data_IF_296059175013
#
_entry.id   IF_296059175013
#
_cell.length_a   1.000
_cell.length_b   1.000
_cell.length_c   1.000
_cell.angle_alpha   90.00
_cell.angle_beta   90.00
_cell.angle_gamma   90.00
#
_symmetry.space_group_name_H-M   'P 1'
#
loop_
_entity.id
_entity.type
_entity.pdbx_description
1 polymer ?
#
# COMPACT_ATOMS: atom_id res chain seq x y z
N UNK A 1 -23.61 -7.83 -9.12
CA UNK A 1 -22.03 -8.98 -9.17
C UNK A 1 -21.68 -8.79 -7.67
N UNK A 2 -20.64 -9.49 -6.70
CA UNK A 2 -20.32 -9.44 -5.93
C UNK A 2 -18.72 -10.83 -5.31
N UNK A 3 -17.76 -10.50 -4.51
CA UNK A 3 -17.11 -11.38 -4.33
C UNK A 3 -17.38 -11.36 -2.79
N UNK A 4 -16.90 -12.46 -2.20
CA UNK A 4 -16.94 -12.68 -0.46
C UNK A 4 -18.13 -12.29 0.05
N UNK A 5 -17.90 -11.23 1.12
CA UNK A 5 -19.04 -10.73 1.51
C UNK A 5 -19.83 -10.15 0.64
N UNK A 6 -19.17 -8.88 -0.34
CA UNK A 6 -20.20 -8.55 -1.66
C UNK A 6 -21.17 -9.43 -2.14
N UNK A 7 -20.50 -11.13 -2.28
CA UNK A 7 -21.15 -11.83 -3.30
C UNK A 7 -22.69 -12.13 -2.24
N UNK A 8 -22.34 -12.25 -1.00
CA UNK A 8 -23.28 -12.40 0.31
C UNK A 8 -24.92 -11.77 0.19
N UNK A 9 -24.05 -10.17 0.25
CA UNK A 9 -24.53 -9.00 -0.12
C UNK A 9 -25.69 -8.97 -1.40
N UNK A 10 -25.38 -8.98 -2.60
CA UNK A 10 -25.78 -9.33 -3.63
C UNK A 10 -26.88 -9.99 -4.18
N UNK A 11 -27.23 -11.17 -3.24
CA UNK A 11 -28.05 -12.45 -2.77
C UNK A 11 -28.77 -11.52 -2.25
N UNK A 12 -28.28 -11.14 -1.06
CA UNK A 12 -29.44 -10.67 -0.05
C UNK A 12 -29.96 -9.43 -0.87
N UNK A 13 -30.00 -8.16 -1.10
CA UNK A 13 -30.21 -7.50 -2.30
C UNK A 13 -31.08 -8.05 -3.47
N UNK A 14 -30.91 -9.34 -4.03
CA UNK A 14 -31.77 -9.89 -5.10
C UNK A 14 -33.05 -10.46 -4.29
N UNK A 15 -33.06 -11.22 -3.18
CA UNK A 15 -33.99 -11.44 -2.40
C UNK A 15 -34.75 -10.33 -2.21
N UNK A 16 -34.42 -9.30 -1.23
CA UNK A 16 -35.18 -8.23 -0.97
C UNK A 16 -35.66 -7.42 -2.32
N UNK A 17 -35.12 -7.30 -3.52
CA UNK A 17 -35.65 -6.87 -4.44
C UNK A 17 -36.88 -7.72 -5.23
N UNK A 18 -36.81 -8.60 -5.40
CA UNK A 18 -37.91 -9.99 -5.32
C UNK A 18 -39.09 -9.99 -4.28
N UNK A 19 -38.75 -9.33 -3.17
CA UNK A 19 -39.38 -9.57 -2.39
C UNK A 19 -40.84 -8.19 -2.14
N UNK A 20 -40.10 -7.35 -2.61
CA UNK A 20 -40.43 -5.72 -3.29
C UNK A 20 -40.89 -5.79 -4.26
N UNK A 21 -41.15 -7.00 -5.37
CA UNK A 21 -41.38 -6.84 -6.78
C UNK A 21 -41.13 -6.24 -7.85
N UNK A 22 -39.71 -5.61 -7.19
CA UNK A 22 -38.81 -4.85 -8.04
C UNK A 22 -38.24 -5.80 -9.47
N UNK A 23 -38.31 -7.17 -8.97
CA UNK A 23 -37.81 -7.99 -9.89
C UNK A 23 -36.30 -8.79 -9.67
N UNK A 24 -35.82 -10.06 -9.88
CA UNK A 24 -34.39 -9.83 -9.42
C UNK A 24 -33.51 -10.04 -10.54
N UNK A 25 -31.72 -9.30 -10.23
CA UNK A 25 -31.58 -8.98 -11.51
C UNK A 25 -30.69 -10.21 -11.48
N UNK A 26 -29.52 -10.54 -12.66
CA UNK A 26 -28.62 -11.35 -13.33
C UNK A 26 -27.47 -11.22 -12.16
N UNK A 27 -27.61 -12.67 -11.00
CA UNK A 27 -26.29 -12.24 -10.47
C UNK A 27 -24.81 -13.11 -10.82
N UNK A 28 -23.97 -12.25 -10.60
CA UNK A 28 -22.50 -12.84 -10.85
C UNK A 28 -21.41 -12.90 -9.24
N UNK A 29 -20.96 -14.03 -9.00
CA UNK A 29 -20.72 -14.03 -7.80
C UNK A 29 -19.46 -14.79 -7.54
N UNK A 30 -18.12 -13.95 -7.05
CA UNK A 30 -17.20 -14.98 -6.55
C UNK A 30 -17.07 -15.54 -5.29
N UNK A 31 -16.59 -16.64 -5.19
CA UNK A 31 -16.69 -16.85 -3.63
C UNK A 31 -17.39 -16.78 -2.77
N UNK A 32 -19.06 -16.40 -2.59
CA UNK A 32 -19.79 -15.79 -1.96
C UNK A 32 -20.21 -16.34 -0.59
N UNK A 33 -19.72 -14.94 0.21
CA UNK A 33 -20.07 -15.37 1.68
C UNK A 33 -21.66 -15.52 2.15
N UNK A 34 -22.14 -16.77 2.27
CA UNK A 34 -23.39 -16.58 2.56
C UNK A 34 -23.90 -17.30 3.73
N UNK A 35 -23.57 -17.78 4.51
CA UNK A 35 -23.50 -18.17 5.84
C UNK A 35 -22.47 -17.55 6.51
N UNK A 36 -23.39 -16.31 8.04
CA UNK A 36 -22.10 -16.02 8.58
C UNK A 36 -21.84 -16.76 10.08
N UNK A 37 -23.01 -17.73 10.14
CA UNK A 37 -22.20 -18.74 11.43
C UNK A 37 -21.37 -19.79 10.93
N UNK A 38 -20.89 -19.87 9.14
CA UNK A 38 -19.96 -20.97 9.15
C UNK A 38 -20.11 -22.42 9.72
N UNK A 39 -21.50 -22.60 9.60
CA UNK A 39 -22.31 -23.70 10.15
C UNK A 39 -22.42 -24.99 9.24
N UNK A 40 -21.61 -25.27 8.02
CA UNK A 40 -21.41 -26.70 6.98
C UNK A 40 -20.42 -27.02 7.60
N UNK A 41 -21.19 -28.66 7.15
CA UNK A 41 -20.24 -29.55 8.11
C UNK A 41 -18.94 -30.10 7.32
N UNK A 42 -18.81 -29.67 6.41
CA UNK A 42 -17.26 -29.58 5.62
C UNK A 42 -16.29 -28.07 6.06
N UNK A 43 -16.77 -27.77 6.49
CA UNK A 43 -16.34 -26.52 6.83
C UNK A 43 -14.43 -26.33 7.09
N UNK A 44 -14.56 -27.74 8.40
CA UNK A 44 -13.14 -27.74 9.21
C UNK A 44 -12.21 -28.93 7.97
N UNK A 45 -13.06 -29.38 7.15
CA UNK A 45 -11.86 -30.17 6.19
C UNK A 45 -11.07 -28.78 5.13
N UNK A 46 -11.96 -27.95 5.01
CA UNK A 46 -11.36 -26.92 3.81
C UNK A 46 -10.61 -25.67 4.41
N UNK A 47 -10.92 -25.60 5.90
CA UNK A 47 -10.23 -24.57 6.73
C UNK A 47 -8.90 -24.97 7.35
N UNK A 48 -8.35 -26.15 7.36
CA UNK A 48 -6.98 -26.06 6.96
C UNK A 48 -5.95 -25.89 6.03
N UNK A 49 -6.90 -25.98 4.64
CA UNK A 49 -6.45 -25.43 3.65
C UNK A 49 -6.16 -24.18 2.56
N UNK A 50 -7.22 -23.15 3.15
CA UNK A 50 -7.28 -22.01 3.40
C UNK A 50 -6.42 -21.05 3.53
N UNK A 51 -5.58 -20.49 2.70
CA UNK A 51 -4.30 -19.37 3.28
C UNK A 51 -4.78 -18.36 3.69
N UNK A 52 -5.75 -17.83 3.65
CA UNK A 52 -6.61 -16.35 3.99
C UNK A 52 -7.49 -16.08 5.03
N UNK A 53 -8.57 -16.97 4.96
CA UNK A 53 -9.91 -17.09 5.72
C UNK A 53 -9.44 -17.79 6.97
N UNK A 54 -10.34 -17.67 7.91
CA UNK A 54 -10.46 -18.43 8.94
C UNK A 54 -11.78 -18.40 9.55
N UNK A 55 -12.34 -19.35 10.00
CA UNK A 55 -13.61 -19.53 10.70
C UNK A 55 -14.00 -18.92 11.48
N UNK A 56 -12.72 -18.55 12.78
CA UNK A 56 -13.52 -17.48 13.99
C UNK A 56 -13.13 -16.68 13.94
N UNK A 57 -12.63 -15.62 12.34
CA UNK A 57 -12.59 -14.71 12.26
C UNK A 57 -13.47 -14.35 11.32
N UNK A 58 -14.80 -15.23 10.60
CA UNK A 58 -15.33 -14.75 9.91
C UNK A 58 -16.75 -15.19 10.76
N UNK A 59 -16.98 -16.05 12.01
CA UNK A 59 -18.14 -15.91 12.76
C UNK A 59 -17.93 -14.72 12.98
N UNK A 60 -16.52 -14.23 13.99
CA UNK A 60 -16.51 -12.70 14.51
C UNK A 60 -17.10 -11.34 13.73
N UNK A 61 -16.74 -11.52 11.90
CA UNK A 61 -17.08 -10.22 11.16
C UNK A 61 -18.67 -10.58 10.94
N UNK A 62 -19.45 -11.95 11.04
CA UNK A 62 -20.68 -12.01 10.81
C UNK A 62 -21.24 -11.37 11.99
N UNK A 63 -20.92 -11.93 13.26
CA UNK A 63 -21.65 -10.95 14.97
C UNK A 63 -21.70 -9.37 14.74
N UNK A 64 -20.62 -9.22 14.14
CA UNK A 64 -20.25 -7.29 13.99
C UNK A 64 -21.29 -6.96 12.88
N UNK A 65 -21.08 -7.61 12.00
CA UNK A 65 -22.18 -7.35 10.49
C UNK A 65 -23.49 -7.45 10.99
N UNK A 66 -24.37 -8.48 12.05
CA UNK A 66 -25.77 -8.70 11.98
C UNK A 66 -26.18 -7.59 13.13
N UNK A 67 -25.54 -6.52 13.24
CA UNK A 67 -26.29 -5.34 14.32
C UNK A 67 -26.83 -5.81 15.25
N UNK A 68 -28.15 -5.48 15.10
CA UNK A 68 -29.45 -6.14 16.01
C UNK A 68 -30.11 -7.52 15.84
N UNK A 69 -29.57 -8.02 14.27
CA UNK A 69 -30.23 -9.42 13.72
C UNK A 69 -29.25 -10.39 14.60
N UNK A 70 -29.67 -11.64 14.18
CA UNK A 70 -29.07 -12.69 14.31
C UNK A 70 -28.29 -13.27 13.13
N UNK A 71 -27.31 -13.73 13.60
CA UNK A 71 -26.37 -14.32 12.29
C UNK A 71 -26.79 -14.79 11.33
N UNK A 72 -27.82 -16.30 11.29
CA UNK A 72 -28.63 -16.80 10.76
C UNK A 72 -29.95 -16.10 9.89
N UNK A 73 -29.87 -14.56 10.39
CA UNK A 73 -30.96 -13.78 9.76
C UNK A 73 -30.60 -14.08 8.12
N UNK A 74 -31.80 -13.92 7.45
CA UNK A 74 -31.75 -14.09 5.46
C UNK A 74 -31.29 -12.60 5.15
N UNK A 75 -31.03 -11.57 5.97
CA UNK A 75 -30.47 -10.27 5.77
C UNK A 75 -28.82 -10.44 6.08
N UNK A 76 -28.52 -11.37 6.68
CA UNK A 76 -27.18 -11.46 7.56
C UNK A 76 -26.10 -12.55 6.36
N UNK A 77 -27.27 -14.26 6.01
CA UNK A 77 -27.00 -14.80 6.13
C UNK A 77 -27.82 -15.51 4.58
N UNK A 78 -28.04 -15.11 3.73
CA UNK A 78 -28.92 -15.16 2.52
C UNK A 78 -29.42 -16.12 2.34
N UNK A 79 -28.33 -17.22 2.31
CA UNK A 79 -28.53 -19.12 2.64
C UNK A 79 -29.77 -19.13 3.12
N UNK A 80 -30.04 -18.95 3.80
CA UNK A 80 -31.04 -19.02 4.51
C UNK A 80 -32.65 -18.18 3.94
N UNK A 81 -32.87 -17.71 2.87
CA UNK A 81 -33.54 -16.79 2.13
C UNK A 81 -33.96 -17.21 1.59
N UNK A 82 -35.07 -17.32 0.49
CA UNK A 82 -35.89 -17.97 -0.22
C UNK A 82 -35.14 -17.23 -1.89
N UNK A 83 -34.75 -18.56 -2.42
CA UNK A 83 -34.50 -18.45 -3.98
C UNK A 83 -35.29 -18.19 -5.08
N UNK A 84 -36.53 -18.39 -4.84
CA UNK A 84 -37.66 -18.75 -6.30
C UNK A 84 -37.82 -17.01 -6.61
N UNK A 85 -37.67 -17.01 -7.67
CA UNK A 85 -37.82 -16.14 -8.93
C UNK A 85 -37.00 -15.07 -8.77
N UNK A 86 -35.86 -15.63 -8.48
CA UNK A 86 -34.45 -14.95 -8.63
C UNK A 86 -33.90 -14.79 -10.08
N UNK A 87 -33.27 -13.85 -10.47
CA UNK A 87 -32.57 -13.91 -11.64
C UNK A 87 -31.46 -14.85 -11.58
N UNK A 88 -31.16 -15.31 -13.22
CA UNK A 88 -29.88 -16.24 -13.47
C UNK A 88 -28.37 -16.14 -12.98
N UNK A 89 -27.71 -17.33 -11.95
CA UNK A 89 -26.21 -17.20 -11.63
C UNK A 89 -25.63 -17.46 -11.94
N UNK A 90 -24.21 -17.24 -11.98
CA UNK A 90 -23.34 -17.03 -11.84
C UNK A 90 -22.28 -17.72 -11.20
N UNK A 91 -21.96 -18.81 -10.26
CA UNK A 91 -20.96 -18.48 -9.28
C UNK A 91 -19.65 -19.26 -9.41
N UNK A 92 -18.44 -18.20 -8.68
CA UNK A 92 -17.13 -19.09 -9.22
C UNK A 92 -16.85 -19.12 -7.73
N UNK A 93 -16.15 -19.75 -6.83
CA UNK A 93 -15.65 -20.42 -5.95
C UNK A 93 -14.18 -21.33 -6.21
N UNK A 94 -13.05 -21.38 -5.72
CA UNK A 94 -11.76 -22.34 -5.31
C UNK A 94 -12.33 -23.16 -4.74
N UNK A 95 -11.23 -24.59 -5.29
CA UNK A 95 -11.23 -25.72 -4.74
C UNK A 95 -10.68 -25.64 -3.18
N UNK A 96 -9.81 -24.87 -2.67
CA UNK A 96 -9.15 -24.71 -1.81
C UNK A 96 -9.73 -23.48 -0.70
N UNK A 97 -11.12 -22.74 -1.23
CA UNK A 97 -11.64 -21.65 -0.43
C UNK A 97 -12.27 -22.10 0.06
N UNK A 98 -12.48 -21.50 1.62
CA UNK A 98 -13.31 -21.83 2.68
C UNK A 98 -14.88 -22.02 2.22
N UNK A 99 -15.39 -20.75 1.64
CA UNK A 99 -16.61 -20.64 1.24
C UNK A 99 -16.84 -21.79 0.08
N UNK A 100 -15.94 -23.06 -0.13
CA UNK A 100 -16.55 -23.88 -1.11
C UNK A 100 -17.42 -24.35 -1.16
N UNK A 101 -18.19 -24.81 0.35
CA UNK A 101 -19.41 -25.55 0.36
C UNK A 101 -20.47 -25.04 0.53
N UNK A 102 -20.51 -23.89 1.25
CA UNK A 102 -21.88 -22.89 1.32
C UNK A 102 -21.86 -22.44 -0.49
N UNK A 103 -21.01 -22.21 -1.01
CA UNK A 103 -21.27 -21.83 -2.15
C UNK A 103 -22.29 -23.08 -3.07
N UNK A 104 -21.61 -24.28 -3.11
CA UNK A 104 -22.04 -25.50 -3.68
C UNK A 104 -23.25 -25.53 -3.01
N UNK A 105 -23.59 -25.56 -1.58
CA UNK A 105 -25.22 -25.19 -0.75
C UNK A 105 -25.74 -24.45 -1.65
N UNK A 106 -25.50 -23.60 -2.02
CA UNK A 106 -26.02 -21.95 -3.04
C UNK A 106 -26.43 -21.88 -3.63
N UNK A 107 -25.92 -22.67 -4.91
CA UNK A 107 -26.22 -23.62 -6.12
C UNK A 107 -27.18 -24.15 -6.14
N UNK A 108 -26.87 -25.33 -5.11
CA UNK A 108 -28.70 -26.73 -5.15
C UNK A 108 -29.74 -25.86 -5.05
N UNK A 109 -29.34 -24.95 -3.66
CA UNK A 109 -30.48 -24.63 -3.12
C UNK A 109 -31.69 -23.52 -4.68
N UNK A 110 -30.81 -22.53 -4.98
CA UNK A 110 -30.89 -21.82 -6.37
C UNK A 110 -31.35 -23.01 -7.23
N UNK A 111 -30.69 -23.92 -7.44
CA UNK A 111 -31.07 -25.04 -8.72
C UNK A 111 -32.45 -25.62 -8.57
N UNK A 112 -32.31 -25.52 -7.28
CA UNK A 112 -34.03 -26.12 -6.57
C UNK A 112 -34.96 -25.24 -6.89
N UNK A 113 -34.98 -24.04 -6.49
CA UNK A 113 -35.77 -23.15 -6.44
C UNK A 113 -36.12 -23.07 -8.02
N UNK A 114 -35.20 -23.54 -9.01
CA UNK A 114 -36.01 -23.33 -10.63
C UNK A 114 -34.53 -22.06 -11.16
N UNK A 115 -33.71 -21.40 -10.66
CA UNK A 115 -33.14 -20.50 -11.13
C UNK A 115 -32.16 -21.05 -12.00
N UNK A 116 -32.08 -20.63 -12.79
CA UNK A 116 -30.92 -20.91 -13.94
C UNK A 116 -29.41 -20.61 -13.63
N UNK A 117 -28.69 -21.74 -13.20
CA UNK A 117 -27.41 -21.39 -13.15
C UNK A 117 -26.50 -21.44 -14.49
N UNK A 118 -25.69 -20.54 -15.10
CA UNK A 118 -25.13 -20.26 -15.97
C UNK A 118 -23.46 -20.79 -15.86
N UNK A 119 -23.11 -22.10 -16.62
CA UNK A 119 -21.51 -22.28 -16.80
C UNK A 119 -21.66 -24.67 -15.96
N UNK A 120 -22.40 -24.62 -16.49
CA UNK A 120 -22.97 -26.29 -15.80
C UNK A 120 -21.98 -27.23 -16.03
N UNK A 121 -20.88 -26.47 -16.68
CA UNK A 121 -19.52 -27.84 -16.50
C UNK A 121 -18.68 -27.19 -15.03
N UNK A 122 -19.10 -27.85 -13.67
CA UNK A 122 -17.17 -27.52 -13.09
C UNK A 122 -16.19 -27.48 -13.55
N UNK A 123 -15.68 -26.28 -14.15
CA UNK A 123 -14.35 -25.42 -14.69
C UNK A 123 -13.48 -26.52 -13.54
N UNK A 124 -13.48 -28.07 -13.76
CA UNK A 124 -12.00 -28.62 -13.14
C UNK A 124 -10.87 -27.71 -13.62
N UNK A 125 -10.66 -27.08 -12.61
CA UNK A 125 -9.54 -25.93 -13.37
C UNK A 125 -7.89 -26.62 -13.75
N UNK A 126 -8.28 -27.41 -15.15
CA UNK A 126 -7.20 -27.49 -15.83
C UNK A 126 -6.34 -25.67 -15.18
N UNK A 127 -5.36 -25.83 -14.86
CA UNK A 127 -4.76 -24.85 -14.37
C UNK A 127 -4.92 -23.95 -15.72
N UNK A 128 -5.02 -22.53 -15.22
CA UNK A 128 -5.19 -21.53 -15.96
C UNK A 128 -3.95 -21.50 -17.26
N UNK A 129 -4.04 -21.45 -18.80
CA UNK A 129 -2.49 -21.54 -19.02
C UNK A 129 -1.99 -20.15 -18.79
N UNK A 130 -0.64 -20.69 -18.90
CA UNK A 130 0.27 -19.61 -18.58
C UNK A 130 0.53 -18.37 -18.83
N UNK A 131 -0.06 -17.17 -18.07
CA UNK A 131 -0.03 -15.96 -18.16
C UNK A 131 1.60 -14.80 -17.97
N UNK A 132 1.70 -14.43 -18.88
CA UNK A 132 2.83 -13.67 -18.27
C UNK A 132 2.42 -13.18 -17.24
N UNK A 133 2.08 -12.73 -16.65
CA UNK A 133 1.42 -12.52 -15.20
C UNK A 133 1.43 -13.55 -14.48
N UNK A 134 1.13 -14.67 -14.24
CA UNK A 134 1.33 -15.82 -13.56
C UNK A 134 2.56 -16.39 -13.58
N UNK A 135 3.60 -16.12 -14.34
CA UNK A 135 5.37 -16.31 -14.65
C UNK A 135 5.84 -14.91 -13.60
N UNK A 136 5.14 -13.76 -13.87
CA UNK A 136 5.87 -12.62 -13.20
C UNK A 136 5.74 -12.78 -11.26
N UNK A 137 4.12 -12.96 -11.29
CA UNK A 137 4.10 -13.49 -9.68
C UNK A 137 4.89 -14.53 -9.45
N UNK A 138 5.32 -15.55 -10.33
CA UNK A 138 6.29 -17.00 -9.95
C UNK A 138 7.66 -16.16 -9.33
N UNK A 139 8.29 -15.08 -9.79
CA UNK A 139 9.68 -15.18 -9.84
C UNK A 139 9.60 -13.46 -9.17
N UNK A 140 8.64 -13.26 -8.62
CA UNK A 140 8.16 -11.93 -7.68
C UNK A 140 9.10 -11.75 -6.13
N UNK A 141 8.86 -13.08 -5.88
CA UNK A 141 10.30 -13.37 -4.66
C UNK A 141 11.51 -13.16 -4.69
N UNK A 142 11.72 -13.78 -6.11
CA UNK A 142 13.63 -13.56 -6.65
C UNK A 142 13.52 -11.87 -6.35
N UNK A 143 12.45 -11.16 -7.28
CA UNK A 143 12.55 -9.84 -6.89
C UNK A 143 12.85 -8.67 -6.00
N UNK A 144 12.20 -9.67 -4.92
CA UNK A 144 12.19 -9.31 -3.29
C UNK A 144 13.31 -9.42 -2.44
N UNK A 145 13.73 -10.74 -2.88
CA UNK A 145 15.15 -11.26 -2.53
C UNK A 145 16.53 -10.21 -3.23
N UNK A 146 16.74 -10.15 -4.47
CA UNK A 146 17.73 -9.10 -4.97
C UNK A 146 17.68 -7.84 -4.44
N UNK A 147 16.22 -6.99 -4.20
CA UNK A 147 16.15 -5.96 -3.60
C UNK A 147 16.64 -5.42 -2.09
N UNK A 148 16.26 -7.05 -1.48
CA UNK A 148 16.63 -6.89 0.16
C UNK A 148 17.97 -6.84 0.27
N UNK A 149 18.87 -8.01 -0.56
CA UNK A 149 20.17 -7.83 -0.29
C UNK A 149 20.60 -7.06 -1.26
N UNK A 150 19.93 -6.02 -2.17
CA UNK A 150 20.75 -4.69 -2.15
C UNK A 150 20.80 -3.80 -1.19
N UNK A 151 19.85 -3.83 -0.67
CA UNK A 151 19.61 -2.98 0.66
C UNK A 151 20.34 -2.92 1.46
N UNK A 152 20.90 -4.32 1.87
CA UNK A 152 21.68 -4.63 3.28
C UNK A 152 23.35 -4.61 3.10
N UNK A 153 23.58 -4.68 1.42
CA UNK A 153 24.83 -4.44 1.26
C UNK A 153 25.04 -3.14 1.20
N UNK A 154 24.07 -2.51 -0.05
CA UNK A 154 24.32 -0.61 0.95
C UNK A 154 24.34 -0.33 1.69
N UNK A 155 23.41 -0.60 2.92
CA UNK A 155 23.62 -0.42 4.43
C UNK A 155 24.74 -0.44 4.76
N UNK A 156 25.10 -1.61 4.42
CA UNK A 156 26.54 -1.80 5.36
C UNK A 156 27.98 -1.08 4.35
N UNK A 157 27.97 -0.64 3.32
CA UNK A 157 29.03 0.07 2.77
C UNK A 157 28.52 1.25 3.70
N UNK A 158 27.34 1.81 3.70
CA UNK A 158 27.25 3.36 3.88
C UNK A 158 27.79 3.31 5.57
N UNK A 159 27.83 2.73 6.39
CA UNK A 159 28.19 2.46 7.72
C UNK A 159 29.84 2.24 7.43
N UNK A 160 30.08 1.06 6.75
CA UNK A 160 31.27 0.80 6.74
C UNK A 160 32.37 1.80 5.68
N UNK A 161 32.21 3.08 5.48
CA UNK A 161 32.75 3.45 4.56
C UNK A 161 32.10 5.27 4.22
N UNK A 162 31.54 5.47 4.94
CA UNK A 162 30.90 7.07 5.55
C UNK A 162 31.75 8.04 4.63
N UNK A 163 32.41 8.15 4.77
CA UNK A 163 33.12 9.30 4.43
C UNK A 163 33.62 9.55 2.77
N UNK A 164 33.34 8.07 2.38
CA UNK A 164 33.82 7.68 0.73
C UNK A 164 32.46 7.55 0.15
N UNK A 165 30.81 7.29 0.86
CA UNK A 165 29.63 6.89 0.35
C UNK A 165 29.36 8.89 0.06
N UNK A 166 29.53 10.14 1.07
CA UNK A 166 29.08 10.80 1.59
C UNK A 166 30.00 11.85 0.26
N UNK A 167 31.10 11.58 -0.05
CA UNK A 167 31.79 12.02 -0.81
C UNK A 167 31.40 12.00 -2.51
N UNK A 168 30.48 10.83 -2.99
CA UNK A 168 29.83 10.23 -4.10
C UNK A 168 28.64 10.79 -3.84
N UNK A 169 27.60 11.03 -2.55
CA UNK A 169 26.28 11.83 -2.35
C UNK A 169 26.64 13.63 -2.59
N UNK A 170 27.77 13.81 -2.11
CA UNK A 170 28.05 15.27 -2.08
C UNK A 170 28.49 15.58 -3.83
N UNK A 171 29.39 15.07 -4.64
CA UNK A 171 29.31 15.46 -5.73
C UNK A 171 28.19 15.27 -6.63
N UNK A 172 27.10 14.65 -6.42
CA UNK A 172 25.32 14.15 -7.21
C UNK A 172 24.64 15.52 -7.21
N UNK A 173 24.76 15.81 -5.43
CA UNK A 173 24.41 17.11 -4.70
C UNK A 173 24.96 18.11 -6.08
N UNK A 174 26.38 18.28 -5.95
CA UNK A 174 26.90 19.82 -6.56
C UNK A 174 26.51 19.44 -8.00
N UNK A 175 26.32 18.99 -8.41
CA UNK A 175 25.95 18.51 -9.90
C UNK A 175 24.62 18.88 -10.07
N UNK A 176 23.81 18.47 -9.43
CA UNK A 176 22.19 18.97 -8.98
C UNK A 176 21.86 20.51 -8.84
N UNK A 177 22.86 20.96 -7.84
CA UNK A 177 22.38 22.50 -7.61
C UNK A 177 23.30 23.27 -9.09
N UNK A 178 23.87 22.49 -9.82
CA UNK A 178 24.82 23.48 -10.96
C UNK A 178 23.70 23.40 -11.89
N UNK A 179 23.06 22.09 -12.25
CA UNK A 179 21.83 22.27 -13.08
C UNK A 179 20.62 22.77 -12.76
N UNK A 180 20.46 22.52 -11.49
CA UNK A 180 19.04 23.79 -10.87
C UNK A 180 19.02 24.99 -11.27
N UNK A 181 20.43 25.51 -10.27
CA UNK A 181 20.80 27.19 -10.81
C UNK A 181 20.43 27.35 -12.38
N UNK A 182 20.73 26.32 -13.54
CA UNK A 182 21.01 26.70 -14.74
C UNK A 182 19.59 26.77 -15.56
N UNK A 183 18.59 25.71 -14.80
CA UNK A 183 16.95 25.35 -14.67
C UNK A 183 16.51 26.81 -14.84
N UNK A 184 16.79 27.08 -13.29
CA UNK A 184 16.02 28.48 -12.85
C UNK A 184 16.24 29.72 -13.39
N UNK A 185 17.51 29.64 -14.16
CA UNK A 185 17.66 31.60 -14.88
C UNK A 185 17.26 30.76 -16.19
N UNK A 186 16.65 29.76 -16.64
CA UNK A 186 16.23 30.07 -18.09
C UNK A 186 14.60 29.86 -17.99
N UNK A 187 13.63 28.99 -16.61
CA UNK A 187 12.54 29.22 -16.49
C UNK A 187 12.21 30.97 -16.43
N UNK A 188 13.41 31.39 -15.78
CA UNK A 188 12.98 32.93 -15.15
C UNK A 188 12.81 33.91 -16.20
N UNK A 189 14.15 33.44 -17.52
CA UNK A 189 14.03 34.34 -18.78
C UNK A 189 12.78 34.25 -19.77
N UNK A 190 12.83 32.39 -20.11
CA UNK A 190 11.98 32.13 -20.73
C UNK A 190 10.38 32.01 -20.38
N UNK A 191 9.81 32.11 -19.33
CA UNK A 191 8.43 32.16 -19.09
C UNK A 191 7.54 33.37 -19.35
N UNK A 192 7.14 33.82 -20.59
CA UNK A 192 6.45 35.50 -20.30
C UNK A 192 4.95 35.33 -19.28
N UNK A 193 4.30 34.30 -18.96
CA UNK A 193 3.41 34.06 -17.78
C UNK A 193 3.37 33.87 -16.65
N UNK A 194 4.96 34.15 -16.23
CA UNK A 194 5.31 34.75 -14.93
C UNK A 194 5.31 36.67 -14.78
N UNK A 195 5.24 36.73 -13.81
CA UNK A 195 5.14 37.99 -13.51
C UNK A 195 6.71 38.66 -13.27
N UNK A 196 7.14 39.63 -12.95
CA UNK A 196 8.45 40.28 -13.60
C UNK A 196 9.39 40.28 -11.88
N UNK A 197 8.16 40.49 -11.36
CA UNK A 197 9.21 39.94 -9.77
C UNK A 197 9.17 38.86 -9.69
N UNK A 198 8.54 37.74 -9.64
CA UNK A 198 8.32 36.33 -9.75
C UNK A 198 9.71 35.88 -11.04
N UNK A 199 10.08 36.51 -12.17
CA UNK A 199 11.16 36.60 -12.88
C UNK A 199 12.46 36.41 -12.40
N UNK A 200 12.35 37.76 -12.07
CA UNK A 200 13.74 37.93 -11.43
C UNK A 200 14.16 37.54 -9.97
N UNK A 201 12.89 36.55 -9.27
CA UNK A 201 13.33 35.68 -7.82
C UNK A 201 13.95 34.58 -8.55
N UNK A 202 13.55 33.96 -9.67
CA UNK A 202 14.06 32.91 -9.88
C UNK A 202 15.69 32.89 -10.40
N UNK A 203 15.26 33.84 -11.16
CA UNK A 203 16.79 34.21 -11.74
C UNK A 203 18.12 34.63 -10.57
N UNK A 204 17.59 35.13 -9.70
CA UNK A 204 18.23 35.53 -8.31
C UNK A 204 18.98 34.10 -7.86
N UNK A 205 17.49 33.22 -7.71
CA UNK A 205 17.72 31.77 -6.92
C UNK A 205 18.72 30.92 -7.78
N UNK A 206 18.06 30.88 -9.13
CA UNK A 206 19.14 30.33 -10.03
C UNK A 206 20.33 30.47 -9.78
N UNK A 207 20.85 31.93 -10.28
CA UNK A 207 22.08 32.36 -9.80
C UNK A 207 22.86 32.03 -8.64
N UNK A 208 22.13 31.79 -7.34
CA UNK A 208 22.58 31.66 -6.13
C UNK A 208 22.55 29.95 -6.20
N UNK A 209 21.91 29.28 -6.08
CA UNK A 209 22.02 27.87 -6.79
C UNK A 209 23.55 27.45 -7.85
N UNK A 210 23.51 28.11 -8.64
CA UNK A 210 24.49 27.81 -9.79
C UNK A 210 25.81 28.13 -8.57
N UNK A 211 26.30 29.42 -8.21
CA UNK A 211 27.39 29.41 -7.45
C UNK A 211 27.85 28.36 -6.37
N UNK A 212 26.45 27.98 -5.66
CA UNK A 212 26.63 27.42 -4.24
C UNK A 212 26.81 25.83 -4.93
N UNK A 213 26.86 25.42 -6.11
CA UNK A 213 26.60 24.26 -6.88
C UNK A 213 28.72 24.38 -7.39
N UNK A 214 29.15 25.15 -7.70
CA UNK A 214 30.66 25.44 -8.04
C UNK A 214 30.99 25.17 -6.81
N UNK A 215 30.83 26.03 -5.77
CA UNK A 215 31.58 25.88 -4.31
C UNK A 215 31.42 24.46 -3.63
N UNK A 216 30.46 23.58 -3.82
CA UNK A 216 30.22 22.57 -3.52
C UNK A 216 31.91 21.78 -4.18
N UNK A 217 32.51 22.18 -5.59
CA UNK A 217 33.56 20.86 -5.68
C UNK A 217 34.94 21.94 -5.57
N UNK A 218 34.91 23.19 -4.33
CA UNK A 218 36.57 23.17 -4.13
C UNK A 218 37.02 22.99 -3.11
N UNK A 219 35.82 22.01 -2.16
CA UNK A 219 36.86 21.73 -0.75
C UNK A 219 35.87 20.45 -0.81
N UNK A 220 36.65 19.34 -0.50
CA UNK A 220 36.01 18.03 -0.42
C UNK A 220 34.95 17.99 0.01
N UNK A 221 34.69 18.57 1.68
CA UNK A 221 33.61 18.98 2.58
C UNK A 221 32.39 19.95 2.17
N UNK A 222 32.89 20.46 1.31
CA UNK A 222 32.23 21.63 1.16
C UNK A 222 30.54 21.60 0.51
N UNK A 223 30.70 20.42 -0.04
CA UNK A 223 29.12 19.88 -1.05
C UNK A 223 28.43 19.05 0.39
N UNK A 224 29.30 18.61 1.35
CA UNK A 224 28.24 17.96 2.63
C UNK A 224 27.72 19.31 3.55
N UNK A 225 28.65 20.45 3.69
CA UNK A 225 28.19 21.39 4.61
C UNK A 225 27.30 21.91 3.86
N UNK A 226 26.98 22.24 2.44
CA UNK A 226 25.67 23.02 1.97
C UNK A 226 24.61 21.81 2.00
N UNK A 227 24.74 20.59 1.70
CA UNK A 227 23.93 19.38 1.93
C UNK A 227 23.20 19.47 3.67
N UNK A 228 23.88 19.63 4.49
CA UNK A 228 23.32 19.76 6.00
C UNK A 228 22.98 21.05 5.26
N UNK A 229 23.27 22.02 5.63
CA UNK A 229 22.28 23.38 5.88
C UNK A 229 21.00 23.23 4.70
N UNK A 230 21.14 22.79 3.17
CA UNK A 230 19.85 22.38 2.34
C UNK A 230 19.19 21.34 3.53
N UNK A 231 19.35 19.96 3.72
CA UNK A 231 18.42 19.79 4.35
C UNK A 231 17.84 20.09 5.75
N UNK A 232 18.77 20.75 6.42
CA UNK A 232 18.29 21.61 7.87
C UNK A 232 17.31 22.84 7.69
N UNK A 233 17.18 23.66 6.37
CA UNK A 233 16.44 24.47 5.98
C UNK A 233 14.64 23.85 5.30
N UNK A 234 15.06 22.74 4.54
CA UNK A 234 14.08 21.61 4.27
C UNK A 234 13.20 21.58 5.45
N UNK A 235 14.18 20.83 6.76
CA UNK A 235 13.19 20.79 7.72
C UNK A 235 12.85 21.89 9.00
N UNK A 236 13.45 22.72 8.91
CA UNK A 236 12.97 24.04 9.26
C UNK A 236 11.68 24.80 8.70
N UNK A 237 11.60 24.84 7.44
CA UNK A 237 10.29 25.13 6.72
C UNK A 237 9.39 24.19 7.15
N UNK A 238 9.36 22.68 7.08
CA UNK A 238 8.48 21.84 7.33
C UNK A 238 8.01 21.79 8.49
N UNK A 239 8.84 22.11 9.57
CA UNK A 239 8.66 22.11 10.98
C UNK A 239 7.21 23.24 11.55
N UNK A 240 8.14 24.72 10.84
CA UNK A 240 7.19 25.39 10.60
C UNK A 240 5.78 25.28 10.08
N UNK A 241 6.05 24.93 9.29
CA UNK A 241 4.30 24.33 8.10
C UNK A 241 3.56 23.56 9.36
N UNK A 242 4.40 22.23 9.73
CA UNK A 242 3.31 21.46 10.52
C UNK A 242 2.62 22.39 11.76
N UNK A 243 3.74 23.14 11.93
CA UNK A 243 3.74 23.68 13.83
C UNK A 243 2.40 24.84 13.58
N UNK A 244 2.59 25.77 12.05
CA UNK A 244 1.16 26.59 12.17
C UNK A 244 -0.32 25.75 11.45
N UNK A 245 -0.24 24.85 11.02
CA UNK A 245 -1.22 23.72 10.16
C UNK A 245 -1.82 23.15 11.74
N UNK A 246 -1.13 22.65 12.83
CA UNK A 246 -1.84 21.78 13.83
C UNK A 246 -1.85 22.59 14.35
N UNK A 247 -1.39 23.92 14.94
CA UNK A 247 -1.78 25.01 15.71
C UNK A 247 -3.15 25.73 15.55
N UNK A 248 -3.25 25.39 14.50
CA UNK A 248 -4.98 25.81 13.84
C UNK A 248 -5.94 24.96 13.81
N UNK A 249 -5.78 23.78 14.39
CA UNK A 249 -6.86 22.73 14.00
C UNK A 249 -6.63 22.46 15.40
N UNK A 250 -7.69 22.92 16.27
CA UNK A 250 -8.27 22.74 17.55
C UNK A 250 -8.90 20.71 18.33
N UNK A 251 -9.40 20.91 17.06
CA UNK A 251 -9.99 19.70 17.35
C UNK A 251 -9.51 18.45 16.47
N UNK A 252 -8.42 18.40 16.76
CA UNK A 252 -7.86 17.27 16.06
C UNK A 252 -7.37 16.16 16.76
N UNK A 253 -7.93 14.76 16.47
CA UNK A 253 -7.02 13.81 17.19
C UNK A 253 -5.54 13.93 17.04
N UNK A 254 -4.93 13.56 18.08
CA UNK A 254 -3.64 13.38 18.10
C UNK A 254 -2.46 14.93 17.50
N UNK A 255 -3.01 15.81 17.83
CA UNK A 255 -2.69 17.33 17.71
C UNK A 255 -1.12 17.82 18.89
N UNK A 256 -1.69 17.26 19.90
CA UNK A 256 -0.18 17.58 20.79
C UNK A 256 0.46 16.48 20.31
N UNK A 257 0.86 15.22 19.90
CA UNK A 257 2.14 14.45 18.95
C UNK A 257 2.39 14.98 17.82
N UNK A 258 1.26 15.55 17.19
CA UNK A 258 1.82 16.43 15.82
C UNK A 258 2.62 18.08 15.95
N UNK A 259 2.45 18.67 16.80
CA UNK A 259 2.90 19.42 17.77
C UNK A 259 4.28 19.30 18.22
N UNK A 260 4.71 18.22 19.06
CA UNK A 260 5.68 17.84 19.39
C UNK A 260 6.56 17.28 18.13
N UNK A 261 6.42 16.65 17.37
CA UNK A 261 6.84 16.29 16.14
C UNK A 261 7.37 17.69 15.54
N UNK A 262 6.01 18.39 15.25
CA UNK A 262 6.82 19.68 14.87
C UNK A 262 7.93 20.38 15.42
N UNK A 263 7.92 20.87 16.34
CA UNK A 263 9.12 21.11 17.35
C UNK A 263 10.35 20.40 17.03
N UNK A 264 10.70 18.70 17.24
CA UNK A 264 11.25 18.05 17.24
C UNK A 264 11.57 18.04 15.66
N UNK A 265 11.13 18.18 14.78
CA UNK A 265 11.75 18.64 13.01
C UNK A 265 12.23 20.15 13.20
N UNK A 266 11.90 21.05 13.99
CA UNK A 266 12.67 22.48 13.86
C UNK A 266 13.87 22.10 14.55
N UNK A 267 14.12 21.50 15.85
CA UNK A 267 15.25 21.30 16.49
C UNK A 267 16.24 20.74 15.45
N UNK A 268 15.35 19.46 14.79
CA UNK A 268 16.91 19.20 14.02
C UNK A 268 17.20 19.70 12.69
N UNK A 269 15.81 20.37 12.11
CA UNK A 269 16.70 21.57 11.36
C UNK A 269 17.80 22.52 11.40
N UNK A 270 17.64 22.78 12.92
CA UNK A 270 18.88 23.99 13.55
C UNK A 270 20.01 23.17 13.98
N UNK A 271 19.79 22.07 14.53
CA UNK A 271 21.24 21.27 14.37
C UNK A 271 21.89 20.93 13.30
N UNK A 272 21.35 20.35 12.00
CA UNK A 272 21.59 20.67 10.92
C UNK A 272 22.17 21.98 10.24
N UNK A 273 21.64 22.97 10.38
CA UNK A 273 22.32 24.39 9.93
C UNK A 273 23.61 24.29 10.69
N UNK A 274 23.31 24.36 12.23
CA UNK A 274 24.53 24.79 13.09
C UNK A 274 25.67 23.68 13.15
N UNK A 275 25.49 22.52 12.57
CA UNK A 275 26.61 21.29 12.51
C UNK A 275 26.22 20.40 11.14
N UNK A 276 26.41 21.17 10.40
CA UNK A 276 25.98 20.56 8.90
C UNK A 276 26.75 19.02 8.42
N UNK A 277 27.79 19.28 8.44
CA UNK A 277 28.54 17.71 8.22
C UNK A 277 28.49 17.25 8.91
N UNK A 278 28.53 17.19 10.35
CA UNK A 278 27.73 16.07 11.40
C UNK A 278 26.80 15.54 11.11
N UNK A 279 25.55 16.26 10.97
CA UNK A 279 24.42 16.26 10.99
C UNK A 279 24.75 15.54 9.85
N UNK A 280 24.82 14.98 8.65
CA UNK A 280 24.92 14.52 7.24
C UNK A 280 25.61 13.65 7.75
N UNK A 281 26.49 13.42 8.28
CA UNK A 281 27.20 12.18 8.54
C UNK A 281 26.31 11.01 9.77
N UNK A 282 25.65 11.64 10.63
CA UNK A 282 24.86 11.36 11.51
C UNK A 282 23.60 10.43 10.43
N UNK A 283 23.31 11.34 10.01
CA UNK A 283 21.66 10.65 8.81
C UNK A 283 22.93 9.75 8.25
N UNK A 284 23.42 9.63 7.22
CA UNK A 284 23.59 8.71 6.58
C UNK A 284 24.14 7.16 7.69
N UNK A 285 24.57 7.75 8.87
CA UNK A 285 24.85 6.63 9.69
C UNK A 285 23.77 5.80 9.83
N UNK A 286 22.76 6.56 10.21
CA UNK A 286 21.34 6.08 10.83
C UNK A 286 20.34 5.88 9.31
N UNK A 287 20.33 5.88 8.35
CA UNK A 287 19.75 5.72 7.12
C UNK A 287 20.07 4.35 6.40
N UNK A 288 22.09 4.31 6.69
CA UNK A 288 22.67 2.89 6.68
C UNK A 288 22.08 1.62 7.58
N UNK A 289 22.21 1.82 8.88
CA UNK A 289 20.88 1.20 10.04
C UNK A 289 19.41 0.69 9.59
N UNK A 290 19.18 2.04 9.45
CA UNK A 290 17.97 1.78 8.40
C UNK A 290 17.91 1.05 7.36
N UNK A 291 18.25 1.04 6.51
CA UNK A 291 18.66 0.03 5.00
C UNK A 291 18.84 -1.47 5.31
N UNK A 292 20.24 -1.49 6.77
CA UNK A 292 20.04 -2.98 7.00
C UNK A 292 18.87 -3.59 7.61
N UNK A 293 18.26 -2.57 8.54
CA UNK A 293 16.78 -3.54 9.11
C UNK A 293 15.82 -3.89 8.08
N UNK A 294 15.82 -2.84 7.28
CA UNK A 294 14.44 -2.91 6.24
C UNK A 294 14.98 -3.97 5.36
N UNK A 295 16.29 -4.14 4.91
CA UNK A 295 16.52 -5.29 4.10
C UNK A 295 16.74 -6.63 4.70
N UNK A 296 16.79 -6.41 6.13
CA UNK A 296 17.14 -7.68 6.90
C UNK A 296 15.14 -8.38 6.64
N UNK A 297 14.38 -7.53 7.55
CA UNK A 297 12.82 -7.64 7.07
C UNK A 297 12.88 -8.22 5.76
N UNK A 298 13.18 -7.58 4.41
CA UNK A 298 12.46 -7.87 3.58
C UNK A 298 13.12 -9.25 2.97
N UNK A 299 14.24 -9.36 3.50
CA UNK A 299 14.69 -10.78 3.25
C UNK A 299 13.87 -11.62 3.85
N UNK A 300 13.83 -11.69 5.08
CA UNK A 300 12.82 -12.78 5.93
C UNK A 300 10.94 -13.00 4.99
N UNK A 301 10.34 -11.37 4.91
CA UNK A 301 9.43 -11.53 3.63
C UNK A 301 9.64 -12.48 2.26
N UNK A 302 10.67 -12.08 1.65
CA UNK A 302 10.95 -12.82 0.20
C UNK A 302 11.19 -14.09 0.35
N UNK A 303 11.68 -15.29 1.60
CA UNK A 303 11.78 -16.33 1.69
C UNK A 303 10.47 -16.68 2.26
N UNK A 304 9.46 -15.99 3.25
CA UNK A 304 8.10 -16.24 3.26
C UNK A 304 7.64 -16.39 2.14
N UNK A 305 7.48 -15.25 1.25
CA UNK A 305 6.62 -15.09 -0.13
C UNK A 305 7.33 -15.95 -0.96
N UNK A 306 8.64 -16.82 -1.25
CA UNK A 306 8.84 -17.69 -1.85
C UNK A 306 7.88 -19.18 -1.41
N UNK A 307 7.83 -19.58 -0.05
CA UNK A 307 6.79 -20.65 0.61
C UNK A 307 5.27 -20.50 -0.24
N UNK A 308 4.52 -18.92 -0.09
CA UNK A 308 3.20 -19.06 -0.39
C UNK A 308 3.35 -19.04 -1.74
N UNK A 309 3.98 -18.58 -3.14
CA UNK A 309 4.23 -18.70 -4.30
C UNK A 309 4.41 -20.28 -4.62
N UNK A 310 5.28 -20.99 -3.67
CA UNK A 310 5.55 -22.47 -4.34
C UNK A 310 4.02 -23.21 -3.86
N UNK A 311 3.40 -22.85 -3.05
CA UNK A 311 2.85 -23.39 -2.69
C UNK A 311 1.14 -23.28 -3.44
N UNK A 312 1.27 -22.56 -4.42
CA UNK A 312 0.08 -22.42 -5.33
C UNK A 312 0.36 -23.53 -6.64
N UNK A 313 1.42 -23.90 -6.78
CA UNK A 313 1.82 -25.21 -7.30
C UNK A 313 1.35 -26.51 -7.28
#
# INVERSE_FOLDING_TARGET
MGDSAGGGMAVAVAQTLRDNGVGAPRLVLFAPWVDATMSHELVDAVAARDPMLSVPRLVRAGELYAGALRTDHPLVSPINGRFDGLGPMTIFVGTRDLLLHDSRRLRDLASGAGVLLIGGSIVSSQAPSPTPFGGLIRKSWQVLLVLSIVEIVLGIVVMAWPGATLRIVGVFFGIFLVVSGISECVVGLSTPLMSGSFRLLNVIAGVLSFILGILCFRDGLGSLAVLGVWVGAGWLMTGFSRLFTFGSLESMPGRSWAIAGAVITILAGIMAIVYPISSVVTLALLGGIALLVVGIVGLVHAIQWKSTVNAIR
#
